data_IF_686648938656
#
_entry.id   IF_686648938656
#
_cell.length_a   1.000
_cell.length_b   1.000
_cell.length_c   1.000
_cell.angle_alpha   90.00
_cell.angle_beta   90.00
_cell.angle_gamma   90.00
#
_symmetry.space_group_name_H-M   'P 1'
#
loop_
_entity.id
_entity.type
_entity.pdbx_description
1 polymer ?
#
# COMPACT_ATOMS: atom_id res chain seq x y z
N UNK A 1 19.59 25.08 -3.56
CA UNK A 1 19.19 24.30 -4.00
C UNK A 1 18.58 23.63 -2.75
N UNK A 2 16.53 23.72 -3.12
CA UNK A 2 15.88 23.31 -1.80
C UNK A 2 15.66 21.77 -2.27
N UNK A 3 16.08 20.55 -1.75
CA UNK A 3 15.99 19.49 -2.02
C UNK A 3 14.32 18.55 -1.49
N UNK A 4 13.60 19.65 -2.58
CA UNK A 4 12.35 19.47 -2.44
C UNK A 4 11.93 17.91 -2.59
N UNK A 5 12.59 16.71 -2.77
CA UNK A 5 12.25 14.85 -2.95
C UNK A 5 12.24 14.67 -2.21
N UNK A 6 13.35 14.84 -0.82
CA UNK A 6 12.71 14.57 0.73
C UNK A 6 11.75 14.76 1.53
N UNK A 7 11.00 15.97 1.73
CA UNK A 7 10.18 16.40 2.42
C UNK A 7 8.68 15.79 1.56
N UNK A 8 8.81 15.37 0.24
CA UNK A 8 7.32 14.80 -0.25
C UNK A 8 7.49 13.40 -0.29
N UNK A 9 8.21 12.45 -0.12
CA UNK A 9 8.49 11.18 0.34
C UNK A 9 8.13 11.49 2.25
N UNK A 10 7.92 12.24 2.81
CA UNK A 10 7.70 12.12 4.46
C UNK A 10 6.31 12.45 4.50
N UNK A 11 5.66 13.24 4.15
CA UNK A 11 4.10 13.52 3.81
C UNK A 11 3.35 12.15 3.55
N UNK A 12 3.81 11.30 3.00
CA UNK A 12 3.68 10.23 2.60
C UNK A 12 3.26 9.09 3.06
N UNK A 13 4.99 8.79 3.86
CA UNK A 13 5.44 8.40 4.84
C UNK A 13 4.29 8.64 6.06
N UNK A 14 4.43 9.38 6.47
CA UNK A 14 3.53 10.41 7.89
C UNK A 14 2.30 9.66 7.30
N UNK A 15 1.55 10.20 6.59
CA UNK A 15 0.26 9.10 6.03
C UNK A 15 0.05 7.57 6.33
N UNK A 16 1.13 7.02 5.54
CA UNK A 16 1.45 5.63 5.84
C UNK A 16 1.45 5.25 7.44
N UNK A 17 2.20 5.94 8.22
CA UNK A 17 2.84 5.67 9.19
C UNK A 17 1.37 5.64 10.49
N UNK A 18 0.41 7.20 10.18
CA UNK A 18 -0.81 7.59 10.55
C UNK A 18 -1.74 6.07 10.63
N UNK A 19 -2.04 6.32 9.08
CA UNK A 19 -3.18 5.01 8.63
C UNK A 19 -2.95 3.59 9.23
N UNK A 20 -1.49 3.74 9.34
CA UNK A 20 -1.58 2.39 10.22
C UNK A 20 -1.25 1.63 11.30
N UNK A 21 -1.19 3.06 11.77
CA UNK A 21 -1.35 3.03 13.64
C UNK A 21 -3.00 2.78 13.94
N UNK A 22 -3.64 3.37 13.09
CA UNK A 22 -4.85 3.15 13.06
C UNK A 22 -5.20 1.69 12.95
N UNK A 23 -4.57 1.41 11.81
CA UNK A 23 -5.19 -0.33 11.25
C UNK A 23 -4.67 -1.09 12.85
N UNK A 24 -3.68 -1.27 13.11
CA UNK A 24 -3.18 -1.73 14.28
C UNK A 24 -4.19 -2.20 15.56
N UNK A 25 -5.14 -0.95 15.86
CA UNK A 25 -5.94 -0.50 16.29
C UNK A 25 -6.79 -1.54 16.14
N UNK A 26 -7.41 -1.39 15.00
CA UNK A 26 -8.56 -2.01 14.16
C UNK A 26 -8.09 -3.24 14.49
N UNK A 27 -6.89 -3.46 14.06
CA UNK A 27 -6.86 -5.43 13.93
C UNK A 27 -6.42 -6.22 15.45
N UNK A 28 -6.19 -5.48 16.74
CA UNK A 28 -5.88 -5.53 18.09
C UNK A 28 -5.16 -6.91 17.70
N UNK A 29 -3.93 -6.37 17.28
CA UNK A 29 -2.33 -7.83 16.49
C UNK A 29 -1.40 -6.27 16.80
N UNK A 30 -0.52 -7.06 17.60
CA UNK A 30 1.02 -6.48 17.39
C UNK A 30 1.63 -6.95 16.34
N UNK A 31 1.57 -5.47 15.19
CA UNK A 31 1.96 -5.70 13.92
C UNK A 31 3.29 -5.40 13.77
N UNK A 32 4.65 -6.19 13.20
CA UNK A 32 6.04 -5.08 13.19
C UNK A 32 5.64 -4.29 11.43
N UNK A 33 6.12 -2.97 12.03
CA UNK A 33 6.40 -2.67 10.51
C UNK A 33 8.10 -1.81 9.96
N UNK A 34 7.96 -1.97 8.60
CA UNK A 34 9.21 -2.45 8.20
C UNK A 34 10.21 -3.42 8.15
N UNK A 35 9.75 -4.04 8.91
CA UNK A 35 10.30 -5.70 9.03
C UNK A 35 11.06 -6.36 7.62
N UNK A 36 12.37 -6.73 7.58
CA UNK A 36 13.05 -6.94 6.57
C UNK A 36 12.84 -8.53 6.60
N UNK A 37 11.94 -8.76 5.81
CA UNK A 37 11.39 -10.58 5.93
C UNK A 37 12.25 -10.91 4.60
N UNK A 38 13.02 -12.16 4.90
CA UNK A 38 13.95 -12.99 3.79
C UNK A 38 13.17 -14.29 3.09
N UNK A 39 13.00 -13.97 1.90
CA UNK A 39 12.61 -14.83 1.60
C UNK A 39 13.91 -15.89 0.72
N UNK A 40 14.62 -15.60 0.73
CA UNK A 40 15.57 -15.86 -0.17
C UNK A 40 17.54 -15.33 0.34
N UNK A 41 18.09 -16.22 0.28
CA UNK A 41 19.65 -15.27 0.16
C UNK A 41 19.49 -13.94 -0.61
N UNK A 42 20.01 -13.32 0.14
CA UNK A 42 20.03 -11.29 -0.22
C UNK A 42 18.94 -10.87 -0.82
N UNK A 43 17.47 -12.08 -0.92
CA UNK A 43 16.51 -11.33 -1.32
C UNK A 43 15.88 -11.37 -0.05
N UNK A 44 15.19 -9.73 0.12
CA UNK A 44 13.81 -9.69 1.45
C UNK A 44 12.99 -9.10 0.81
N UNK A 45 11.45 -9.31 1.32
CA UNK A 45 10.89 -7.92 1.41
C UNK A 45 10.25 -6.98 2.76
N UNK A 46 9.54 -5.82 2.62
CA UNK A 46 9.60 -5.08 3.43
C UNK A 46 7.44 -4.57 3.53
N UNK A 47 6.89 -5.38 4.23
CA UNK A 47 5.72 -5.11 4.04
C UNK A 47 5.32 -4.44 4.99
N UNK A 48 4.52 -3.48 4.77
CA UNK A 48 4.31 -2.15 5.75
C UNK A 48 3.35 -3.13 7.11
N UNK A 49 3.06 -4.57 7.16
CA UNK A 49 2.45 -4.91 8.23
C UNK A 49 2.64 -6.27 8.14
N UNK A 50 3.24 -6.43 9.42
CA UNK A 50 3.85 -8.27 9.73
C UNK A 50 4.16 -9.09 10.54
N UNK A 51 3.06 -9.83 11.15
CA UNK A 51 3.35 -11.00 12.08
C UNK A 51 3.95 -12.40 11.84
N UNK A 52 5.10 -12.63 12.08
CA UNK A 52 5.58 -14.25 12.06
C UNK A 52 4.84 -14.95 12.54
N UNK A 53 4.46 -14.73 14.39
CA UNK A 53 3.69 -15.44 14.91
C UNK A 53 2.33 -15.59 14.62
N UNK A 54 1.54 -14.67 14.25
CA UNK A 54 0.43 -14.34 13.82
C UNK A 54 0.01 -15.04 12.32
N UNK A 55 0.76 -14.83 11.34
CA UNK A 55 1.21 -15.27 10.05
C UNK A 55 0.68 -14.67 9.59
N UNK A 56 0.50 -12.87 9.72
CA UNK A 56 -0.02 -12.18 9.18
C UNK A 56 0.99 -11.36 8.13
N UNK A 57 0.51 -10.40 6.86
CA UNK A 57 1.15 -9.79 6.33
C UNK A 57 0.12 -9.03 5.59
N UNK A 58 0.70 -7.56 5.81
CA UNK A 58 -0.10 -6.66 4.71
C UNK A 58 0.31 -5.94 4.20
N UNK A 59 -0.58 -5.01 3.31
CA UNK A 59 0.47 -3.70 2.85
C UNK A 59 -0.60 -2.84 2.91
N UNK A 60 -0.40 -1.24 3.12
CA UNK A 60 -1.19 -0.08 3.27
C UNK A 60 -1.14 0.76 1.77
N UNK A 61 -2.21 0.81 1.39
CA UNK A 61 -2.54 1.81 0.38
C UNK A 61 -3.50 3.22 0.47
N UNK A 62 -3.17 3.59 1.10
CA UNK A 62 -3.10 5.25 1.16
C UNK A 62 -3.26 6.31 0.30
N UNK A 63 -4.11 6.07 -0.77
CA UNK A 63 -5.23 6.72 -2.25
C UNK A 63 -6.59 6.82 -1.95
N UNK A 64 -6.91 7.69 -2.50
CA UNK A 64 -7.88 8.53 -2.45
C UNK A 64 -8.33 8.82 -4.16
N UNK A 65 -9.53 8.16 -4.24
CA UNK A 65 -10.49 8.22 -5.76
C UNK A 65 -9.79 6.95 -6.97
N UNK A 66 -9.60 7.36 -8.02
CA UNK A 66 -9.28 6.05 -8.99
C UNK A 66 -8.14 6.07 -9.47
N UNK A 67 -8.03 4.65 -9.25
CA UNK A 67 -6.59 4.10 -9.76
C UNK A 67 -5.86 4.40 -11.09
N UNK A 68 -4.36 5.41 -11.23
CA UNK A 68 -4.14 4.64 -12.37
C UNK A 68 -3.44 3.69 -12.74
N UNK A 69 -3.00 3.15 -14.02
CA UNK A 69 -2.34 2.23 -14.05
C UNK A 69 -0.60 1.80 -13.16
N UNK A 70 -0.10 2.98 -12.82
CA UNK A 70 0.97 2.72 -12.13
C UNK A 70 0.32 2.22 -10.61
N UNK A 71 -0.58 2.70 -10.35
CA UNK A 71 -0.96 2.67 -9.01
C UNK A 71 -1.61 0.70 -8.94
N UNK A 72 -2.22 0.57 -9.84
CA UNK A 72 -2.31 -0.65 -10.13
C UNK A 72 -1.43 -1.53 -10.05
N UNK A 73 -0.32 -1.53 -10.86
CA UNK A 73 0.77 -2.19 -10.95
C UNK A 73 1.62 -2.81 -9.63
N UNK A 74 1.13 -1.14 -9.01
CA UNK A 74 1.75 -1.59 -7.19
C UNK A 74 1.41 -2.37 -6.54
N UNK A 75 -0.44 -2.62 -6.41
CA UNK A 75 -1.35 -3.26 -5.78
C UNK A 75 -0.58 -4.66 -6.19
N UNK A 76 -0.77 -4.49 -7.74
CA UNK A 76 -0.50 -5.79 -8.36
C UNK A 76 1.05 -6.56 -7.55
N UNK A 77 1.98 -5.44 -7.73
CA UNK A 77 3.24 -6.62 -7.00
C UNK A 77 3.26 -6.46 -5.44
N UNK A 78 2.38 -5.54 -4.75
CA UNK A 78 2.35 -5.98 -3.35
C UNK A 78 1.37 -7.24 -2.83
N UNK A 79 0.43 -7.74 -3.76
CA UNK A 79 0.07 -9.00 -3.85
C UNK A 79 1.06 -9.94 -4.23
N UNK A 80 1.67 -9.91 -5.50
CA UNK A 80 3.10 -11.06 -5.74
C UNK A 80 4.20 -11.03 -4.35
N UNK A 81 4.22 -10.11 -3.98
CA UNK A 81 5.23 -10.03 -2.28
C UNK A 81 4.59 -10.85 -1.30
N UNK A 82 3.58 -10.90 -1.21
CA UNK A 82 2.49 -11.72 -0.40
C UNK A 82 2.44 -13.07 -0.49
N UNK A 83 2.07 -13.38 -1.70
CA UNK A 83 2.19 -14.61 -2.35
C UNK A 83 3.48 -15.41 -2.47
N UNK A 84 4.61 -14.58 -2.92
CA UNK A 84 5.77 -15.21 -2.78
C UNK A 84 6.25 -15.89 -1.53
N UNK A 85 5.85 -14.96 -0.34
CA UNK A 85 6.11 -14.79 0.66
C UNK A 85 5.82 -15.65 1.35
N UNK A 86 4.35 -16.35 1.39
CA UNK A 86 3.25 -17.57 1.40
C UNK A 86 4.31 -19.48 0.74
N UNK A 87 4.55 -19.23 -0.20
CA UNK A 87 5.30 -19.63 -1.49
C UNK A 87 6.45 -20.42 -0.52
N UNK A 88 7.33 -19.46 -0.47
CA UNK A 88 8.94 -19.55 -0.13
C UNK A 88 8.26 -20.21 1.14
N UNK A 89 7.62 -20.04 2.29
CA UNK A 89 8.10 -20.39 3.63
C UNK A 89 7.07 -21.13 3.91
N UNK A 90 6.59 -21.99 2.81
CA UNK A 90 5.57 -23.02 3.27
C UNK A 90 4.69 -23.11 4.05
N UNK A 91 4.00 -21.90 4.39
CA UNK A 91 3.05 -22.10 5.24
C UNK A 91 2.25 -20.95 4.91
N UNK A 92 0.87 -20.64 5.12
CA UNK A 92 -0.15 -19.99 4.60
C UNK A 92 -0.32 -18.93 5.67
N UNK A 93 -0.20 -17.20 5.08
CA UNK A 93 -0.24 -16.31 5.54
C UNK A 93 -1.67 -15.81 5.72
N UNK A 94 -2.62 -14.85 6.96
CA UNK A 94 -3.04 -14.12 6.20
C UNK A 94 -2.62 -13.09 5.60
N UNK A 95 -3.45 -12.57 4.58
CA UNK A 95 -2.65 -11.44 3.62
C UNK A 95 -3.83 -10.26 3.76
N UNK A 96 -3.51 -9.42 4.05
CA UNK A 96 -4.34 -7.67 4.30
C UNK A 96 -4.04 -6.84 3.72
N UNK A 97 -4.77 -6.35 2.57
CA UNK A 97 -4.89 -5.16 1.76
C UNK A 97 -5.93 -3.83 2.33
N UNK A 98 -5.19 -3.09 3.10
CA UNK A 98 -5.56 -2.12 3.78
C UNK A 98 -6.05 -0.89 3.11
N UNK A 99 -6.75 -0.20 3.04
CA UNK A 99 -7.24 0.78 2.17
C UNK A 99 -8.12 1.73 2.64
N UNK A 100 -8.33 3.40 2.14
CA UNK A 100 -8.60 4.23 2.41
C UNK A 100 -10.11 4.99 1.93
N UNK A 101 -10.32 4.38 0.90
CA UNK A 101 -11.30 5.28 -0.56
C UNK A 101 -12.17 3.74 -0.77
N UNK A 102 -13.54 4.42 -0.40
CA UNK A 102 -14.60 3.63 -1.09
C UNK A 102 -14.28 3.07 -2.68
N UNK A 103 -13.91 4.14 -3.62
CA UNK A 103 -13.74 3.79 -5.12
C UNK A 103 -12.96 2.87 -5.27
N UNK A 104 -11.70 2.57 -4.48
CA UNK A 104 -10.08 1.76 -4.20
C UNK A 104 -11.44 0.03 -3.68
N UNK A 105 -12.24 0.27 -3.05
CA UNK A 105 -12.96 -0.88 -2.19
C UNK A 105 -13.70 -1.38 -3.33
N UNK A 106 -14.34 -0.65 -4.43
CA UNK A 106 -15.42 -1.11 -5.34
C UNK A 106 -14.53 -1.30 -6.27
N UNK A 107 -13.37 -0.65 -6.96
CA UNK A 107 -12.39 -1.30 -8.01
C UNK A 107 -11.39 -3.09 -7.65
N UNK A 108 -10.85 -3.41 -6.03
CA UNK A 108 -10.55 -4.33 -5.48
C UNK A 108 -11.68 -5.55 -5.44
N UNK A 109 -13.10 -4.69 -5.31
CA UNK A 109 -13.95 -6.18 -5.01
C UNK A 109 -14.53 -6.08 -6.93
N UNK A 110 -14.44 -5.84 -7.87
CA UNK A 110 -15.22 -5.48 -8.71
C UNK A 110 -14.41 -6.53 -10.23
N UNK A 111 -14.93 -6.76 -11.26
CA UNK A 111 -14.28 -7.26 -12.31
C UNK A 111 -13.49 -7.02 -12.75
N UNK A 112 -12.19 -7.36 -12.48
CA UNK A 112 -10.64 -6.84 -12.89
C UNK A 112 -9.77 -7.94 -12.69
N UNK A 113 -8.65 -8.44 -13.09
CA UNK A 113 -7.48 -8.90 -12.91
C UNK A 113 -7.22 -8.97 -11.24
N UNK A 114 -7.15 -7.63 -11.10
CA UNK A 114 -6.68 -7.70 -9.42
C UNK A 114 -7.65 -8.21 -8.53
N UNK A 115 -8.70 -8.05 -8.72
CA UNK A 115 -9.90 -8.06 -7.91
C UNK A 115 -10.18 -9.78 -7.85
N UNK A 116 -10.14 -10.70 -9.01
CA UNK A 116 -10.02 -12.03 -9.17
C UNK A 116 -9.02 -12.39 -8.58
N UNK A 117 -7.66 -11.79 -8.58
CA UNK A 117 -6.64 -12.71 -8.58
C UNK A 117 -6.38 -12.41 -6.14
N UNK A 118 -7.47 -11.21 -5.79
CA UNK A 118 -7.66 -11.21 -4.42
C UNK A 118 -8.58 -12.21 -3.83
N UNK A 119 -9.79 -12.35 -4.52
CA UNK A 119 -10.69 -13.63 -4.72
C UNK A 119 -9.91 -14.89 -4.52
N UNK A 120 -9.48 -15.33 -5.65
CA UNK A 120 -8.58 -16.58 -5.72
C UNK A 120 -7.69 -17.10 -4.88
N UNK A 121 -7.01 -16.11 -3.98
CA UNK A 121 -5.91 -15.92 -3.52
C UNK A 121 -6.49 -15.96 -1.62
N UNK A 122 -7.28 -15.30 -1.75
CA UNK A 122 -7.82 -15.37 -0.20
C UNK A 122 -7.07 -13.89 0.54
N UNK A 123 -7.11 -13.14 -0.55
CA UNK A 123 -6.44 -11.39 0.39
C UNK A 123 -7.67 -10.82 0.74
N UNK A 124 -7.52 -10.43 2.04
CA UNK A 124 -8.47 -9.51 2.78
C UNK A 124 -8.50 -8.25 2.19
N UNK A 125 -9.74 -7.43 1.62
CA UNK A 125 -9.81 -6.20 1.64
C UNK A 125 -10.43 -5.46 2.91
N UNK A 126 -9.01 -4.50 3.54
CA UNK A 126 -9.91 -3.99 4.34
C UNK A 126 -9.81 -2.96 4.79
N UNK A 127 -11.27 -1.64 4.66
CA UNK A 127 -11.58 -0.29 4.66
C UNK A 127 -11.27 0.23 5.58
N UNK A 128 -10.55 1.11 6.21
CA UNK A 128 -10.36 1.81 7.44
C UNK A 128 -10.67 3.05 7.50
N UNK A 129 -12.02 3.56 7.99
CA UNK A 129 -12.66 5.45 8.04
C UNK A 129 -11.70 6.49 8.76
N UNK A 130 -11.38 7.05 7.89
CA UNK A 130 -10.11 7.97 8.40
C UNK A 130 -11.21 8.93 8.96
N UNK A 131 -10.61 10.21 9.79
CA UNK A 131 -11.15 11.10 10.18
C UNK A 131 -11.16 12.59 9.20
N UNK A 132 -12.06 13.92 9.11
CA UNK A 132 -11.79 14.35 8.06
C UNK A 132 -10.48 15.23 8.01
N UNK A 133 -9.87 15.21 9.30
CA UNK A 133 -8.71 16.05 8.91
C UNK A 133 -7.20 15.40 8.14
N UNK A 134 -7.56 14.01 8.27
CA UNK A 134 -6.38 13.06 8.12
C UNK A 134 -6.97 12.68 6.56
N UNK A 135 -7.83 12.69 6.02
CA UNK A 135 -8.55 12.53 4.98
C UNK A 135 -8.07 13.98 3.60
N UNK A 136 -7.95 15.03 4.35
CA UNK A 136 -7.31 16.30 3.81
C UNK A 136 -6.03 16.44 3.30
N UNK A 137 -5.44 15.75 4.82
CA UNK A 137 -4.19 15.92 4.59
C UNK A 137 -3.88 15.07 3.22
N UNK A 138 -4.10 13.63 3.52
CA UNK A 138 -4.03 13.09 2.51
C UNK A 138 -4.69 13.23 0.83
N UNK A 139 -5.45 13.97 0.57
CA UNK A 139 -5.69 14.39 -0.53
C UNK A 139 -4.84 15.80 -0.80
N UNK A 140 -4.50 16.35 0.08
CA UNK A 140 -3.50 17.51 -0.15
C UNK A 140 -2.06 17.34 -0.21
N UNK A 141 -1.47 15.87 -0.13
CA UNK A 141 -0.27 15.44 -0.40
C UNK A 141 -0.28 14.77 -1.87
N UNK A 142 -1.70 14.36 -2.70
CA UNK A 142 -1.90 13.60 -3.72
C UNK A 142 -1.77 14.17 -4.73
N UNK A 143 -2.42 15.85 -4.41
CA UNK A 143 -2.35 16.95 -5.45
C UNK A 143 -1.18 17.51 -5.65
N UNK A 144 0.04 17.61 -4.57
CA UNK A 144 0.69 17.81 -4.86
C UNK A 144 2.37 17.24 -5.81
N UNK A 145 2.07 16.01 -5.21
CA UNK A 145 2.38 14.60 -6.41
C UNK A 145 1.86 14.48 -7.90
N UNK A 146 0.81 15.18 -8.07
CA UNK A 146 0.61 15.35 -9.35
C UNK A 146 0.95 15.83 -10.32
N UNK A 147 1.26 17.24 -9.61
CA UNK A 147 1.75 18.32 -9.65
C UNK A 147 3.15 18.36 -10.37
N UNK A 148 4.09 17.34 -8.92
CA UNK A 148 5.41 17.25 -9.47
C UNK A 148 5.77 16.34 -10.47
N UNK A 149 4.91 15.43 -10.93
CA UNK A 149 4.87 14.46 -12.03
C UNK A 149 4.61 14.99 -13.61
N UNK A 150 3.89 16.16 -13.76
CA UNK A 150 3.56 16.41 -14.59
C UNK A 150 4.37 17.39 -14.99
N UNK A 151 5.52 18.33 -13.80
CA UNK A 151 6.49 18.92 -14.22
C UNK A 151 7.67 18.11 -15.16
N UNK A 152 7.70 16.88 -14.03
CA UNK A 152 8.98 16.25 -14.53
C UNK A 152 8.36 15.32 -15.77
N UNK A 153 7.45 15.06 -16.22
CA UNK A 153 6.98 14.68 -17.32
C UNK A 153 7.19 15.79 -18.91
N UNK A 154 6.97 17.07 -18.37
CA UNK A 154 7.46 18.30 -19.53
C UNK A 154 8.81 18.20 -19.61
N UNK A 155 9.96 17.49 -18.19
CA UNK A 155 11.23 17.69 -19.02
C UNK A 155 11.66 16.83 -19.85
N UNK A 156 10.69 15.82 -20.48
CA UNK A 156 11.29 14.79 -21.04
C UNK A 156 10.25 15.05 -22.71
N UNK A 157 9.30 15.69 -22.46
CA UNK A 157 8.78 15.83 -24.01
C UNK A 157 9.18 16.99 -24.48
N UNK A 158 10.50 17.89 -23.76
CA UNK A 158 11.55 19.00 -25.16
C UNK A 158 12.55 18.08 -25.28
N UNK A 159 12.30 17.21 -27.27
CA UNK A 159 13.08 16.78 -27.42
C UNK A 159 12.58 16.85 -28.76
#
# INVERSE_FOLDING_TARGET
MIDTSKSKSDEQQKAEIIIGDHVEEELSCPLKRNEKVVLSEGIYIVPDLYSEKDRIVGEIFAHIGSLKVGQQHKISQDILKMLLLEKTKGVKYRKVLVIIDDKIEEYLRGKSFIAESIRQFGIEVKKVDLSHEIYEKIVSAQRQQVMVNEFDMRKYSAK
#
